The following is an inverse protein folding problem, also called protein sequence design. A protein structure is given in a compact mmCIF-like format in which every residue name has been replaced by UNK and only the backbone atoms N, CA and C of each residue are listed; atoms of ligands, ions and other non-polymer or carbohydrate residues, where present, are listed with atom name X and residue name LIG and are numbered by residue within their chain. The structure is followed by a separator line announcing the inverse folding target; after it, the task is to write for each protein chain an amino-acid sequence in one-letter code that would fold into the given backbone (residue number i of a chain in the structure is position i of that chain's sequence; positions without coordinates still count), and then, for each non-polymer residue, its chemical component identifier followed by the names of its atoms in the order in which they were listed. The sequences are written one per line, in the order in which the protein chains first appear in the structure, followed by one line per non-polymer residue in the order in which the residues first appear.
data_IF_085759133563
#
_entry.id   IF_085759133563
#
_cell.length_a   1.000
_cell.length_b   1.000
_cell.length_c   1.000
_cell.angle_alpha   90.00
_cell.angle_beta   90.00
_cell.angle_gamma   90.00
#
_symmetry.space_group_name_H-M   'P 1'
#
loop_
_entity.id
_entity.type
_entity.pdbx_description
1 polymer ?
#
# COMPACT_ATOMS: atom_id res chain seq x y z
N UNK A 1 0.42 -14.96 -10.27
CA UNK A 1 0.11 -14.15 -9.27
C UNK A 1 0.26 -14.02 -7.81
N UNK A 2 0.37 -13.12 -6.75
CA UNK A 2 0.79 -13.12 -5.77
C UNK A 2 -0.07 -12.49 -4.76
N UNK A 3 -0.54 -12.57 -3.97
CA UNK A 3 -1.61 -11.69 -2.65
C UNK A 3 -0.36 -10.98 -1.22
N UNK A 4 -0.19 -10.08 -1.16
CA UNK A 4 0.71 -9.99 0.03
C UNK A 4 0.28 -8.50 0.99
N UNK A 5 0.71 -8.96 2.12
CA UNK A 5 0.84 -7.80 2.99
C UNK A 5 1.60 -7.00 2.96
N UNK A 6 1.85 -5.86 3.09
CA UNK A 6 2.77 -5.08 3.34
C UNK A 6 2.67 -3.80 4.27
N UNK A 7 3.64 -3.38 5.32
CA UNK A 7 3.44 -2.42 6.04
C UNK A 7 4.01 -1.26 5.43
N UNK A 8 3.51 -0.04 5.97
CA UNK A 8 3.90 1.43 5.14
C UNK A 8 5.00 1.36 6.57
N UNK A 9 6.33 1.91 6.16
CA UNK A 9 7.43 2.06 6.98
C UNK A 9 6.93 3.94 7.12
N UNK A 10 7.81 4.04 8.42
CA UNK A 10 7.41 5.21 9.04
C UNK A 10 8.88 6.34 8.04
N UNK A 11 8.83 7.40 7.49
CA UNK A 11 9.38 8.05 6.73
C UNK A 11 9.72 7.68 5.44
N UNK A 12 8.70 6.69 5.01
CA UNK A 12 8.55 6.22 3.86
C UNK A 12 8.17 7.32 2.99
N UNK A 13 8.14 7.28 1.28
CA UNK A 13 7.59 8.35 0.05
C UNK A 13 6.43 8.10 0.53
N UNK A 14 5.84 7.18 0.86
CA UNK A 14 4.40 7.05 0.93
C UNK A 14 3.40 7.60 2.23
N UNK A 15 4.24 7.95 3.09
CA UNK A 15 3.76 8.01 4.57
C UNK A 15 2.92 9.59 4.30
N UNK A 16 1.68 9.71 4.77
CA UNK A 16 1.00 10.73 4.85
C UNK A 16 0.27 11.10 3.22
N UNK A 17 0.38 10.66 1.82
CA UNK A 17 0.23 10.65 0.71
C UNK A 17 -1.23 9.50 0.45
N UNK A 18 -2.34 10.00 -0.43
CA UNK A 18 -3.14 9.19 -0.77
C UNK A 18 -3.11 8.32 -1.74
N UNK A 19 -3.66 6.91 -1.94
CA UNK A 19 -3.59 6.12 -2.85
C UNK A 19 -3.38 6.98 -4.40
N UNK A 20 -3.98 7.55 -4.15
CA UNK A 20 -4.31 8.59 -5.79
C UNK A 20 -3.20 9.80 -6.11
N UNK A 21 -2.84 10.21 -4.91
CA UNK A 21 -1.21 10.97 -5.34
C UNK A 21 -0.54 10.03 -5.71
N UNK A 22 -0.20 9.38 -4.98
CA UNK A 22 1.11 8.09 -5.23
C UNK A 22 0.63 7.35 -6.45
N UNK A 23 -0.69 7.03 -6.92
CA UNK A 23 -0.60 6.72 -8.34
C UNK A 23 -0.16 5.30 -8.10
N UNK A 24 -0.32 4.49 -7.37
CA UNK A 24 0.61 3.29 -6.66
C UNK A 24 0.32 2.14 -7.82
N UNK A 25 -0.42 2.00 -8.45
CA UNK A 25 -1.46 1.11 -9.57
C UNK A 25 -0.51 1.48 -11.02
N UNK A 26 -0.09 2.77 -11.40
CA UNK A 26 0.51 3.20 -12.65
C UNK A 26 2.05 2.57 -11.74
N UNK A 27 2.44 2.93 -10.84
CA UNK A 27 4.03 3.32 -10.38
C UNK A 27 4.93 1.71 -9.70
N UNK A 28 3.84 0.84 -9.79
CA UNK A 28 4.19 -0.55 -9.37
C UNK A 28 3.73 -1.53 -10.12
N UNK A 29 2.24 -1.39 -10.81
CA UNK A 29 1.51 -2.00 -11.38
C UNK A 29 0.86 -3.25 -10.50
N UNK A 30 0.76 -2.71 -9.37
CA UNK A 30 -0.12 -3.84 -8.28
C UNK A 30 -1.30 -3.44 -8.39
N UNK A 31 -2.33 -3.62 -7.71
CA UNK A 31 -3.80 -3.60 -7.79
C UNK A 31 -3.95 -3.41 -5.57
N UNK A 32 -4.27 -2.55 -5.15
CA UNK A 32 -4.32 -2.49 -3.37
C UNK A 32 -6.01 -3.01 -3.28
N UNK A 33 -5.83 -4.15 -2.81
CA UNK A 33 -7.19 -4.21 -2.23
C UNK A 33 -8.08 -4.00 -0.89
N UNK A 34 -7.35 -3.83 -0.09
CA UNK A 34 -7.40 -3.90 1.05
C UNK A 34 -6.25 -2.73 1.74
N UNK A 35 -6.92 -1.99 2.88
CA UNK A 35 -6.02 -0.99 3.74
C UNK A 35 -6.27 -1.06 4.93
N UNK A 36 -5.44 -1.48 6.21
CA UNK A 36 -5.75 -1.27 7.49
C UNK A 36 -4.79 -0.51 8.50
N UNK A 37 -5.88 0.79 9.06
CA UNK A 37 -4.81 1.70 9.59
C UNK A 37 -4.20 1.38 10.48
N UNK A 38 -3.48 2.02 11.22
CA UNK A 38 -2.17 1.48 12.72
C UNK A 38 -3.25 1.22 13.79
N UNK A 39 -4.12 1.75 14.01
CA UNK A 39 -5.11 1.56 15.07
C UNK A 39 -6.19 1.02 14.96
N UNK A 40 -6.13 0.45 13.36
CA UNK A 40 -7.84 -0.13 13.47
C UNK A 40 -7.40 -2.16 13.50
N UNK A 41 -8.67 -2.37 13.14
CA UNK A 41 -8.19 -3.99 13.84
C UNK A 41 -8.81 -4.48 12.85
N UNK A 42 -9.60 -4.23 11.64
CA UNK A 42 -10.28 -4.41 10.32
C UNK A 42 -9.53 -3.83 9.54
N UNK A 43 -9.58 -4.45 8.22
CA UNK A 43 -9.13 -4.10 6.18
C UNK A 43 -10.42 -3.54 6.11
N UNK A 44 -10.37 -2.36 5.75
CA UNK A 44 -11.44 -1.88 4.42
C UNK A 44 -10.81 -2.57 2.71
N UNK A 45 -11.89 -2.78 2.61
CA UNK A 45 -11.74 -3.57 1.65
C UNK A 45 -11.73 -2.81 0.71
N UNK A 46 -11.30 -2.60 -1.23
CA UNK A 46 -11.77 -1.90 -2.02
C UNK A 46 -11.50 -0.45 -1.72
N UNK A 47 -10.60 0.25 -0.91
CA UNK A 47 -10.35 1.86 -0.40
C UNK A 47 -10.43 2.78 -1.15
N UNK A 48 -11.34 3.85 -0.75
CA UNK A 48 -11.22 4.41 -1.33
C UNK A 48 -10.05 5.50 -2.33
N UNK A 49 -10.17 5.82 -3.59
CA UNK A 49 -8.79 6.84 -4.06
C UNK A 49 -7.95 7.76 -2.86
N UNK A 50 -9.20 8.71 -1.92
CA UNK A 50 -8.37 9.31 -1.56
C UNK A 50 -7.81 8.71 0.31
N UNK A 51 -7.97 7.42 0.79
CA UNK A 51 -7.26 7.01 1.64
C UNK A 51 -6.17 7.53 1.39
N UNK A 52 -5.78 7.77 2.82
CA UNK A 52 -4.21 8.60 2.88
C UNK A 52 -3.48 6.80 3.90
N UNK A 53 -2.04 6.81 3.17
CA UNK A 53 -1.22 5.89 3.92
C UNK A 53 -0.55 6.36 5.07
N UNK A 54 -0.18 5.90 6.50
CA UNK A 54 0.54 6.42 7.45
C UNK A 54 1.56 5.15 7.61
N UNK A 55 2.47 5.70 8.51
CA UNK A 55 3.36 4.78 8.81
C UNK A 55 2.50 3.84 9.67
N UNK A 56 2.88 2.77 9.29
CA UNK A 56 1.97 1.60 10.62
C UNK A 56 0.51 1.26 9.75
N UNK A 57 0.51 1.40 8.59
CA UNK A 57 -0.70 1.26 7.56
C UNK A 57 -0.44 -0.03 7.26
N UNK A 58 -1.39 -1.11 7.15
CA UNK A 58 -1.11 -2.60 6.16
C UNK A 58 -1.88 -2.53 4.94
N UNK A 59 -1.15 -2.78 4.30
CA UNK A 59 -1.70 -3.07 2.47
C UNK A 59 -1.76 -4.47 2.03
N UNK A 60 -2.91 -4.95 1.86
CA UNK A 60 -2.99 -6.11 0.92
C UNK A 60 -3.25 -5.47 -0.59
N UNK A 61 -1.80 -6.28 -1.44
CA UNK A 61 -1.69 -5.94 -3.10
C UNK A 61 -1.76 -7.02 -3.33
N UNK A 62 -2.09 -7.17 -4.79
CA UNK A 62 -2.20 -8.15 -5.61
C UNK A 62 -1.13 -7.80 -6.86
N UNK A 63 0.09 -8.46 -7.08
CA UNK A 63 1.01 -8.39 -8.54
C UNK A 63 1.61 -9.72 -8.85
N UNK A 64 2.60 -9.74 -9.55
CA UNK A 64 3.49 -10.63 -9.84
C UNK A 64 4.65 -10.31 -9.05
N UNK A 65 5.69 -10.99 -8.85
CA UNK A 65 6.73 -10.86 -7.87
C UNK A 65 7.43 -9.53 -8.22
N UNK A 66 7.87 -9.25 -9.63
CA UNK A 66 8.23 -8.00 -9.73
C UNK A 66 7.66 -6.72 -9.53
N UNK A 67 6.36 -6.53 -9.36
CA UNK A 67 5.22 -5.63 -9.00
C UNK A 67 5.22 -5.51 -7.32
N UNK A 68 5.38 -6.55 -6.96
CA UNK A 68 5.53 -6.59 -5.27
C UNK A 68 6.52 -6.03 -4.52
N UNK A 69 7.56 -6.40 -5.47
CA UNK A 69 9.12 -5.75 -5.30
C UNK A 69 9.23 -4.19 -5.33
N UNK A 70 8.80 -3.80 -6.58
CA UNK A 70 8.60 -2.45 -6.68
C UNK A 70 7.72 -1.66 -5.75
N UNK A 71 6.50 -2.24 -5.27
CA UNK A 71 5.84 -1.28 -4.46
C UNK A 71 6.90 -1.65 -2.70
N UNK A 72 7.67 -2.84 -2.50
CA UNK A 72 8.31 -2.68 -1.32
C UNK A 72 9.30 -1.23 -1.78
N UNK A 73 9.93 -1.14 -3.14
CA UNK A 73 10.62 -0.14 -3.06
C UNK A 73 10.12 1.07 -3.25
N UNK A 74 9.14 1.05 -3.55
CA UNK A 74 8.65 2.61 -3.78
C UNK A 74 7.81 3.66 -2.38
N UNK A 75 7.26 2.56 -1.41
CA UNK A 75 7.20 2.53 0.14
C UNK A 75 7.48 2.58 0.76
N UNK A 76 9.36 2.43 0.69
CA UNK A 76 9.90 1.88 1.26
C UNK A 76 9.29 0.86 2.77
N UNK A 77 8.90 -0.27 2.36
CA UNK A 77 8.11 -0.82 3.12
C UNK A 77 8.51 -2.43 4.16
N UNK A 78 8.81 -1.69 5.17
CA UNK A 78 9.31 -2.90 6.46
C UNK A 78 8.61 -4.02 6.48
#
# INVERSE_FOLDING_TARGET
IRVEEATIGAHSPCEDHSLKDLNIQRETGVLIIAVKQPEGDDFDYNPPAETVLKAGTVVIAIGNAEQIARLRRFCSVV
#
